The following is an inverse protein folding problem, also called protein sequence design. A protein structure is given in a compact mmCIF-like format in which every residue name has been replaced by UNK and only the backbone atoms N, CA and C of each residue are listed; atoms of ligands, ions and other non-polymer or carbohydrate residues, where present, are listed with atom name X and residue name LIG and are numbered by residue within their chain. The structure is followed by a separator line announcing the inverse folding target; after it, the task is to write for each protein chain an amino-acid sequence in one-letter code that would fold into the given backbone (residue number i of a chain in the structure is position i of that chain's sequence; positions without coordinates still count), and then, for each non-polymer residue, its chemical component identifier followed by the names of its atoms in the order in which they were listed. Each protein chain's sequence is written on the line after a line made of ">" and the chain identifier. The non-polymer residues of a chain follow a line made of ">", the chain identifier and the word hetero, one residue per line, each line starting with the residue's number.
data_IF_909448467308
#
_entry.id   IF_909448467308
#
_cell.length_a   1.000
_cell.length_b   1.000
_cell.length_c   1.000
_cell.angle_alpha   90.00
_cell.angle_beta   90.00
_cell.angle_gamma   90.00
#
_symmetry.space_group_name_H-M   'P 1'
#
loop_
_entity.id
_entity.type
_entity.pdbx_description
1 polymer ?
#
# COMPACT_ATOMS: atom_id res chain seq x y z
N UNK A 1 11.93 -0.97 -2.53
CA UNK A 1 11.62 -2.20 -2.87
C UNK A 1 10.60 -2.57 -1.27
N UNK A 2 10.12 -3.59 -1.18
CA UNK A 2 9.23 -4.08 -0.15
C UNK A 2 9.59 -5.40 0.26
N UNK A 3 9.46 -5.56 1.31
CA UNK A 3 9.79 -7.02 2.16
C UNK A 3 8.75 -7.29 2.93
N UNK A 4 8.15 -8.49 2.66
CA UNK A 4 6.90 -8.74 4.06
C UNK A 4 7.24 -10.09 4.15
N UNK A 5 6.83 -10.65 5.70
CA UNK A 5 6.85 -11.67 6.56
C UNK A 5 5.50 -12.87 5.71
N UNK A 6 5.91 -14.00 5.68
CA UNK A 6 5.02 -14.57 5.17
C UNK A 6 3.26 -14.66 6.01
N UNK A 7 3.50 -14.70 7.16
CA UNK A 7 2.80 -14.01 8.11
C UNK A 7 1.49 -13.01 7.91
N UNK A 8 2.50 -11.85 7.63
CA UNK A 8 2.10 -10.38 7.21
C UNK A 8 1.02 -10.70 5.38
N UNK A 9 1.87 -11.00 5.12
CA UNK A 9 1.44 -11.29 3.21
C UNK A 9 0.06 -12.08 3.27
N UNK A 10 -0.16 -12.98 4.42
CA UNK A 10 -1.08 -14.36 4.55
C UNK A 10 -2.60 -13.26 5.03
N UNK A 11 -2.12 -12.39 5.98
CA UNK A 11 -3.42 -11.68 6.83
C UNK A 11 -3.50 -10.24 6.10
N UNK A 12 -2.59 -9.85 5.21
CA UNK A 12 -2.96 -8.42 4.66
C UNK A 12 -3.50 -8.85 3.58
N UNK A 13 -2.89 -9.14 2.72
CA UNK A 13 -2.91 -9.31 1.37
C UNK A 13 -4.40 -9.59 1.13
N UNK A 14 -5.20 -10.39 2.24
CA UNK A 14 -6.49 -10.95 2.21
C UNK A 14 -8.10 -9.96 2.45
N UNK A 15 -6.94 -8.90 3.30
CA UNK A 15 -7.75 -7.66 3.51
C UNK A 15 -7.86 -6.07 2.35
N UNK A 16 -6.76 -6.19 1.57
CA UNK A 16 -6.51 -5.38 0.59
C UNK A 16 -7.47 -5.38 -0.35
N UNK A 17 -7.50 -4.53 -0.69
CA UNK A 17 -8.84 -4.12 -1.81
C UNK A 17 -8.87 -3.37 -3.26
N UNK A 18 -7.20 -2.81 -2.87
CA UNK A 18 -7.00 -1.81 -4.15
C UNK A 18 -5.39 -2.78 -4.99
N UNK A 19 -5.75 -3.21 -6.01
CA UNK A 19 -5.03 -3.70 -7.70
C UNK A 19 -4.59 -3.01 -8.14
N UNK A 20 -3.45 -2.06 -7.81
CA UNK A 20 -2.83 -0.83 -8.24
C UNK A 20 -2.07 -0.40 -7.45
N UNK A 21 -1.43 0.93 -7.74
CA UNK A 21 -0.01 1.44 -6.98
C UNK A 21 -0.72 1.86 -5.31
N UNK A 22 -1.92 2.16 -5.25
CA UNK A 22 -1.91 2.08 -4.05
C UNK A 22 -2.51 1.33 -2.67
N UNK A 23 -2.26 0.05 -3.37
CA UNK A 23 -1.66 -0.70 -2.60
C UNK A 23 -1.00 -1.07 -1.48
N UNK A 24 0.05 -0.21 -2.06
CA UNK A 24 1.35 0.00 -0.72
C UNK A 24 1.02 0.83 0.36
N UNK A 25 0.29 2.03 0.31
CA UNK A 25 -0.33 2.52 0.94
C UNK A 25 -1.62 1.98 2.11
N UNK A 26 -2.27 0.96 1.42
CA UNK A 26 -3.09 0.16 2.17
C UNK A 26 -3.16 -0.83 2.71
N UNK A 27 -1.90 -1.58 2.14
CA UNK A 27 -1.06 -2.56 3.03
C UNK A 27 -0.59 -2.13 4.09
N UNK A 28 0.38 -0.42 4.24
CA UNK A 28 0.40 0.09 5.60
C UNK A 28 -0.09 0.04 6.86
N UNK A 29 -1.10 0.37 6.10
CA UNK A 29 -2.73 1.12 6.39
C UNK A 29 -3.21 -0.28 7.67
N UNK A 30 -3.18 -1.50 6.92
CA UNK A 30 -3.70 -2.58 7.23
C UNK A 30 -2.55 -2.76 8.52
N UNK A 31 -1.18 -3.43 7.96
CA UNK A 31 -0.50 -3.55 8.67
C UNK A 31 -0.53 -2.53 10.22
N UNK A 32 -0.81 -1.25 10.04
CA UNK A 32 -0.35 -0.81 11.41
C UNK A 32 -1.85 -0.78 12.39
N UNK A 33 -2.79 -1.40 11.67
CA UNK A 33 -4.15 -1.29 12.42
C UNK A 33 -3.91 -2.59 13.08
N UNK A 34 -3.28 -3.90 12.29
CA UNK A 34 -3.31 -5.11 12.84
C UNK A 34 -1.87 -5.15 13.84
N UNK A 35 -1.32 -4.03 14.00
CA UNK A 35 -0.25 -4.50 15.04
C UNK A 35 1.15 -4.97 14.61
N UNK A 36 1.50 -4.94 13.44
CA UNK A 36 2.42 -5.38 12.64
C UNK A 36 3.84 -4.08 13.02
N UNK A 37 4.86 -4.69 13.06
CA UNK A 37 5.96 -3.38 13.54
C UNK A 37 6.26 -3.46 11.26
N UNK A 38 6.97 -2.59 11.40
CA UNK A 38 7.56 -1.67 9.83
C UNK A 38 8.54 -1.02 10.19
N UNK A 39 9.77 -1.59 9.84
CA UNK A 39 11.12 -1.17 9.86
C UNK A 39 11.51 -0.43 8.30
N UNK A 40 12.22 0.46 8.25
CA UNK A 40 12.92 1.29 6.84
C UNK A 40 14.25 0.89 6.75
N UNK A 41 14.75 0.06 5.66
CA UNK A 41 15.87 -0.49 5.34
C UNK A 41 16.55 0.28 4.16
N UNK A 42 17.54 1.03 4.22
CA UNK A 42 18.28 1.70 3.55
C UNK A 42 18.74 0.77 2.25
N UNK A 43 18.11 1.42 1.03
CA UNK A 43 18.62 0.66 -0.20
C UNK A 43 19.48 1.38 -1.13
N UNK A 44 20.41 1.34 -2.14
CA UNK A 44 20.72 1.58 -3.09
C UNK A 44 19.79 1.44 -4.37
N UNK A 45 19.12 2.60 -4.68
CA UNK A 45 18.07 2.80 -5.76
C UNK A 45 18.63 4.03 -7.06
N UNK A 46 18.42 3.09 -7.93
CA UNK A 46 18.83 3.60 -9.39
C UNK A 46 18.07 3.93 -10.36
N UNK A 47 17.61 5.28 -10.58
CA UNK A 47 16.51 5.85 -11.44
C UNK A 47 16.47 4.73 -12.31
N UNK A 48 15.57 4.82 -13.08
CA UNK A 48 15.05 4.28 -14.63
C UNK A 48 14.27 6.03 -15.47
N UNK A 49 15.50 6.67 -15.94
CA UNK A 49 14.97 7.56 -16.49
C UNK A 49 13.38 7.22 -17.63
N UNK A 50 13.06 6.19 -18.12
CA UNK A 50 12.26 5.72 -18.72
C UNK A 50 10.70 5.27 -18.14
N UNK A 51 10.95 5.19 -17.21
CA UNK A 51 9.70 5.34 -16.36
C UNK A 51 8.65 6.23 -16.33
N UNK A 52 7.93 6.31 -16.58
CA UNK A 52 6.96 7.83 -16.89
C UNK A 52 5.35 7.69 -16.43
N UNK A 53 4.77 7.91 -15.35
CA UNK A 53 3.48 8.12 -14.73
C UNK A 53 2.45 8.61 -15.17
N UNK A 54 1.34 8.09 -15.97
CA UNK A 54 0.37 8.90 -16.93
C UNK A 54 0.04 9.87 -15.57
N UNK A 55 -0.72 10.92 -16.17
CA UNK A 55 -1.55 12.02 -15.28
C UNK A 55 -2.70 11.00 -15.06
N UNK A 56 -3.80 10.59 -15.78
CA UNK A 56 -4.73 9.73 -15.42
C UNK A 56 -4.52 9.11 -14.04
N UNK A 57 -3.46 8.48 -14.26
CA UNK A 57 -2.77 7.48 -12.71
C UNK A 57 -2.56 8.25 -11.54
N UNK A 58 -2.29 9.43 -11.42
CA UNK A 58 -1.66 10.20 -10.65
C UNK A 58 -3.29 10.20 -9.93
N UNK A 59 -4.17 10.71 -10.62
CA UNK A 59 -5.88 11.16 -10.31
C UNK A 59 -6.44 9.50 -9.55
N UNK A 60 -6.63 8.76 -10.86
CA UNK A 60 -6.66 7.22 -9.94
C UNK A 60 -6.26 6.95 -8.35
N UNK A 61 -4.70 7.32 -8.27
CA UNK A 61 -4.12 7.60 -7.39
C UNK A 61 -4.75 8.18 -6.28
N UNK A 62 -4.59 9.22 -5.99
CA UNK A 62 -5.29 10.23 -5.05
C UNK A 62 -6.69 9.97 -4.54
N UNK A 63 -7.78 9.28 -5.66
CA UNK A 63 -8.99 8.72 -5.15
C UNK A 63 -8.82 7.34 -4.25
N UNK A 64 -7.97 6.45 -4.80
CA UNK A 64 -7.71 5.66 -3.75
C UNK A 64 -7.14 6.05 -2.34
N UNK A 65 -6.43 6.71 -2.22
CA UNK A 65 -6.03 7.39 -0.77
C UNK A 65 -7.16 7.38 -0.26
N UNK A 66 -7.69 8.15 -0.76
CA UNK A 66 -9.50 8.81 -0.34
C UNK A 66 -10.26 7.40 -0.16
N UNK A 67 -10.33 6.36 -0.60
CA UNK A 67 -10.95 5.02 -0.50
C UNK A 67 -10.43 4.16 0.31
N UNK A 68 -9.02 4.35 0.86
CA UNK A 68 -8.47 3.60 1.89
C UNK A 68 -8.95 4.39 3.11
N UNK A 69 -9.10 5.52 3.12
CA UNK A 69 -9.47 6.39 4.12
C UNK A 69 -10.64 6.43 4.67
N UNK A 70 -11.38 5.93 3.80
CA UNK A 70 -13.22 5.63 4.42
C UNK A 70 -13.19 4.20 4.72
N UNK A 71 -12.41 3.21 3.92
CA UNK A 71 -12.63 1.66 4.24
C UNK A 71 -11.60 2.14 5.56
N UNK A 72 -11.15 2.73 6.23
CA UNK A 72 -10.82 2.53 7.55
C UNK A 72 -11.69 3.06 8.30
N UNK A 73 -12.84 4.19 8.06
CA UNK A 73 -13.67 4.40 9.23
C UNK A 73 -14.47 3.53 9.55
N UNK A 74 -15.02 2.93 7.76
CA UNK A 74 -16.06 1.92 7.53
C UNK A 74 -15.52 0.78 8.26
N UNK A 75 -14.57 0.69 8.88
CA UNK A 75 -14.20 -0.60 9.69
C UNK A 75 -14.13 -2.30 8.36
N UNK A 76 -13.99 -1.27 7.26
CA UNK A 76 -13.87 -2.83 6.41
C UNK A 76 -12.69 -3.70 6.65
N UNK A 77 -11.48 -3.22 6.73
CA UNK A 77 -10.46 -3.98 7.38
C UNK A 77 -10.12 -4.76 8.79
N UNK A 78 -11.20 -4.70 9.27
CA UNK A 78 -11.16 -5.68 10.83
C UNK A 78 -11.62 -6.73 10.53
#
# INVERSE_FOLDING_TARGET
>A
FKCFTKKATEKIFQKCRINRFAFDPEFLVIAKKLGYEIKEIPIYWKNDPESKVKFKSIIKMALDLIKIRLNLIKRIYD
#
